data_IF_491643618481
#
_entry.id   IF_491643618481
#
_cell.length_a   1.000
_cell.length_b   1.000
_cell.length_c   1.000
_cell.angle_alpha   90.00
_cell.angle_beta   90.00
_cell.angle_gamma   90.00
#
_symmetry.space_group_name_H-M   'P 1'
#
loop_
_entity.id
_entity.type
_entity.pdbx_description
1 polymer ?
#
# COMPACT_ATOMS: atom_id res chain seq x y z
N UNK A 1 -23.69 15.31 5.99
CA UNK A 1 -24.20 16.15 5.17
C UNK A 1 -25.32 14.57 4.61
N UNK A 2 -26.23 14.50 4.79
CA UNK A 2 -26.98 12.62 4.35
C UNK A 2 -27.56 13.24 2.89
N UNK A 3 -27.74 12.09 2.59
CA UNK A 3 -27.95 11.83 0.65
C UNK A 3 -29.42 12.80 0.39
N UNK A 4 -29.73 13.35 -0.52
CA UNK A 4 -30.98 13.44 -0.63
C UNK A 4 -32.50 13.05 -0.82
N UNK A 5 -33.05 13.02 -0.32
CA UNK A 5 -34.41 11.67 -0.69
C UNK A 5 -34.37 11.33 -1.91
N UNK A 6 -34.10 12.42 -2.95
CA UNK A 6 -34.40 11.83 -4.27
C UNK A 6 -33.09 11.15 -4.88
N UNK A 7 -32.34 11.16 -4.32
CA UNK A 7 -31.23 10.10 -4.59
C UNK A 7 -31.46 8.54 -4.34
N UNK A 8 -32.34 8.51 -3.73
CA UNK A 8 -32.52 6.80 -3.51
C UNK A 8 -33.56 6.47 -4.34
N UNK A 9 -34.02 7.78 -5.22
CA UNK A 9 -35.31 6.80 -6.15
C UNK A 9 -34.51 6.66 -7.58
N UNK A 10 -34.21 5.49 -8.24
CA UNK A 10 -33.36 5.68 -9.64
C UNK A 10 -34.90 5.91 -10.66
N UNK A 11 -35.84 5.62 -10.53
CA UNK A 11 -37.09 6.43 -11.38
C UNK A 11 -38.58 6.08 -10.23
N UNK A 12 -39.35 7.25 -11.54
CA UNK A 12 -40.05 7.78 -10.45
C UNK A 12 -41.47 8.43 -11.10
N UNK A 13 -42.43 7.61 -11.12
CA UNK A 13 -43.48 7.05 -12.60
C UNK A 13 -45.17 8.04 -11.97
N UNK A 14 -45.51 8.91 -12.38
CA UNK A 14 -46.89 9.50 -12.20
C UNK A 14 -47.85 9.49 -12.93
N UNK A 15 -48.87 8.67 -12.92
CA UNK A 15 -49.91 8.24 -13.48
C UNK A 15 -51.15 9.38 -12.82
N UNK A 16 -52.00 10.07 -13.98
CA UNK A 16 -52.64 10.79 -14.41
C UNK A 16 -54.00 9.72 -14.82
N UNK A 17 -54.79 10.72 -14.27
CA UNK A 17 -56.07 10.05 -14.73
C UNK A 17 -56.45 9.69 -15.89
N UNK A 18 -56.85 8.54 -17.11
CA UNK A 18 -56.87 8.88 -18.38
C UNK A 18 -58.09 9.38 -18.81
N UNK A 19 -59.02 9.91 -17.77
CA UNK A 19 -60.17 9.91 -18.70
C UNK A 19 -59.95 11.90 -18.86
N UNK A 20 -58.49 12.39 -18.06
CA UNK A 20 -58.62 14.31 -18.22
C UNK A 20 -57.08 13.99 -19.38
N UNK A 21 -56.15 12.91 -19.03
CA UNK A 21 -54.64 13.04 -20.12
C UNK A 21 -54.98 12.03 -20.87
N UNK A 22 -56.24 12.03 -22.00
CA UNK A 22 -55.98 10.83 -22.86
C UNK A 22 -54.90 10.47 -23.60
N UNK A 23 -53.83 11.57 -23.91
CA UNK A 23 -52.77 11.37 -25.05
C UNK A 23 -51.63 11.24 -24.06
N UNK A 24 -51.26 11.55 -22.97
CA UNK A 24 -50.06 11.16 -22.05
C UNK A 24 -50.47 11.13 -20.74
N UNK A 25 -50.85 9.87 -20.44
CA UNK A 25 -51.63 9.56 -18.91
C UNK A 25 -50.31 9.73 -17.80
N UNK A 26 -49.29 9.42 -18.59
CA UNK A 26 -47.81 8.92 -17.81
C UNK A 26 -46.75 10.41 -17.52
N UNK A 27 -46.12 10.32 -16.69
CA UNK A 27 -45.31 10.66 -16.38
C UNK A 27 -44.08 10.62 -15.69
N UNK A 28 -42.98 9.92 -16.33
CA UNK A 28 -41.56 9.47 -15.98
C UNK A 28 -40.57 10.18 -15.58
N UNK A 29 -40.03 10.05 -14.59
CA UNK A 29 -38.83 10.97 -14.34
C UNK A 29 -37.56 9.89 -13.71
N UNK A 30 -36.52 9.51 -14.91
CA UNK A 30 -35.40 9.31 -14.40
C UNK A 30 -34.22 9.93 -13.92
N UNK A 31 -33.95 9.27 -12.26
CA UNK A 31 -32.44 9.41 -11.96
C UNK A 31 -31.39 9.21 -12.76
N UNK A 32 -30.77 10.05 -13.45
CA UNK A 32 -29.28 9.19 -13.53
C UNK A 32 -28.63 9.86 -12.98
N UNK A 33 -28.42 9.98 -12.10
CA UNK A 33 -27.69 10.29 -10.54
C UNK A 33 -27.06 9.72 -9.54
N UNK A 34 -28.29 8.26 -9.18
CA UNK A 34 -27.93 7.38 -8.12
C UNK A 34 -26.39 6.66 -8.69
N UNK A 35 -25.52 7.07 -8.09
CA UNK A 35 -24.32 6.71 -8.00
C UNK A 35 -23.88 5.58 -6.76
N UNK A 36 -25.01 5.04 -6.63
CA UNK A 36 -24.81 4.28 -5.11
C UNK A 36 -25.82 2.70 -5.73
N UNK A 37 -24.91 2.26 -6.37
CA UNK A 37 -25.77 0.90 -6.15
C UNK A 37 -26.31 0.18 -5.36
N UNK A 38 -27.64 -0.13 -5.36
CA UNK A 38 -28.54 -0.80 -4.73
C UNK A 38 -27.77 -2.46 -4.29
N UNK A 39 -26.82 -2.54 -4.19
CA UNK A 39 -25.61 -3.70 -3.96
C UNK A 39 -26.40 -4.88 -3.53
N UNK A 40 -27.53 -4.86 -3.23
CA UNK A 40 -28.53 -5.97 -2.11
C UNK A 40 -29.44 -6.65 -3.66
N UNK A 41 -29.39 -7.56 -3.93
CA UNK A 41 -30.13 -8.90 -4.53
C UNK A 41 -31.20 -9.67 -3.81
N UNK A 42 -32.51 -9.22 -4.19
CA UNK A 42 -33.41 -10.53 -3.76
C UNK A 42 -32.95 -11.70 -4.18
N UNK A 43 -32.91 -12.35 -2.73
CA UNK A 43 -32.80 -14.14 -3.38
C UNK A 43 -34.17 -15.08 -4.23
N UNK A 44 -33.83 -15.80 -4.59
CA UNK A 44 -34.75 -16.60 -4.97
C UNK A 44 -35.39 -17.53 -3.82
N UNK A 45 -36.78 -18.36 -3.46
CA UNK A 45 -36.59 -19.00 -2.81
C UNK A 45 -36.38 -20.11 -2.16
N UNK A 46 -35.66 -20.98 -3.30
CA UNK A 46 -34.92 -21.77 -2.98
C UNK A 46 -33.82 -21.30 -1.83
N UNK A 47 -32.86 -20.47 -2.39
CA UNK A 47 -31.63 -19.84 -1.83
C UNK A 47 -32.33 -19.18 -0.78
N UNK A 48 -33.50 -18.54 -0.24
CA UNK A 48 -33.90 -18.40 0.92
C UNK A 48 -34.09 -19.64 1.96
N UNK A 49 -34.54 -20.39 1.71
CA UNK A 49 -34.56 -21.46 2.22
C UNK A 49 -33.45 -22.36 2.97
N UNK A 50 -32.26 -22.01 1.98
CA UNK A 50 -30.84 -22.15 2.58
C UNK A 50 -30.11 -21.26 3.12
N UNK A 51 -30.34 -19.95 3.13
CA UNK A 51 -29.41 -19.03 4.00
C UNK A 51 -30.40 -18.38 4.96
N UNK A 52 -31.48 -18.30 4.96
CA UNK A 52 -32.86 -17.39 5.87
C UNK A 52 -32.56 -15.81 5.75
N UNK A 53 -32.04 -15.50 4.45
CA UNK A 53 -31.83 -14.08 4.13
C UNK A 53 -32.64 -13.83 2.65
N UNK A 54 -33.06 -12.85 2.65
CA UNK A 54 -34.04 -12.35 1.27
C UNK A 54 -33.29 -11.29 0.68
N UNK A 55 -32.75 -10.14 0.87
CA UNK A 55 -32.05 -9.19 0.40
C UNK A 55 -30.41 -9.20 1.05
N UNK A 56 -29.73 -9.48 0.16
CA UNK A 56 -28.28 -9.41 0.59
C UNK A 56 -27.26 -8.92 -0.47
N UNK A 57 -25.97 -8.63 -0.47
CA UNK A 57 -24.82 -8.64 -1.47
C UNK A 57 -24.44 -9.95 -2.09
N UNK A 58 -24.36 -9.61 -3.53
CA UNK A 58 -24.10 -11.14 -3.79
C UNK A 58 -22.66 -12.18 -3.21
N UNK A 59 -21.64 -11.22 -2.83
CA UNK A 59 -20.29 -11.27 -1.94
C UNK A 59 -20.74 -12.16 -0.95
N UNK A 60 -22.13 -11.41 -0.44
CA UNK A 60 -22.55 -11.82 1.66
C UNK A 60 -23.19 -13.32 1.20
N UNK A 61 -24.26 -13.23 0.33
CA UNK A 61 -24.52 -14.90 -0.64
C UNK A 61 -23.63 -15.78 -0.61
N UNK A 62 -22.52 -15.33 -2.06
CA UNK A 62 -21.12 -16.44 -1.93
C UNK A 62 -21.26 -16.43 -0.22
N UNK A 63 -20.82 -16.16 0.03
CA UNK A 63 -20.16 -15.90 1.52
C UNK A 63 -21.18 -17.20 2.53
N UNK A 64 -22.40 -16.99 2.77
CA UNK A 64 -23.21 -17.26 3.34
C UNK A 64 -23.53 -19.22 2.93
N UNK A 65 -23.60 -19.35 1.42
CA UNK A 65 -23.09 -20.75 0.77
C UNK A 65 -22.23 -21.62 1.60
N UNK A 66 -21.00 -20.70 1.61
CA UNK A 66 -19.71 -21.06 2.13
C UNK A 66 -19.91 -21.32 3.39
N UNK A 67 -20.48 -20.77 4.20
CA UNK A 67 -20.51 -20.43 5.41
C UNK A 67 -21.72 -22.10 6.26
N UNK A 68 -22.45 -22.06 4.99
CA UNK A 68 -23.68 -23.46 5.19
C UNK A 68 -23.28 -24.41 4.61
N UNK A 69 -22.12 -24.92 3.57
CA UNK A 69 -21.47 -26.14 3.69
C UNK A 69 -20.10 -26.42 4.75
N UNK A 70 -19.99 -25.20 5.27
CA UNK A 70 -18.96 -25.53 6.27
C UNK A 70 -19.73 -26.05 7.16
N UNK A 71 -20.92 -25.27 7.80
CA UNK A 71 -21.57 -26.00 9.27
C UNK A 71 -22.18 -26.82 9.14
N UNK A 72 -22.60 -27.48 7.70
CA UNK A 72 -23.44 -29.00 7.61
C UNK A 72 -22.05 -30.16 7.01
N UNK A 73 -20.95 -29.80 7.37
CA UNK A 73 -20.03 -30.51 6.58
C UNK A 73 -19.87 -31.38 5.46
N UNK A 74 -20.24 -30.70 4.54
CA UNK A 74 -21.20 -31.07 3.29
C UNK A 74 -19.47 -30.83 2.38
N UNK A 75 -18.67 -30.37 2.66
CA UNK A 75 -17.07 -30.59 1.85
C UNK A 75 -16.86 -31.89 1.64
N UNK A 76 -16.54 -32.41 0.10
CA UNK A 76 -16.19 -33.73 0.25
C UNK A 76 -14.46 -33.93 0.67
N UNK A 77 -14.16 -34.57 1.46
CA UNK A 77 -12.66 -35.06 2.17
C UNK A 77 -11.63 -35.28 1.32
N UNK A 78 -12.27 -36.12 -0.04
CA UNK A 78 -11.06 -36.47 -0.82
C UNK A 78 -10.76 -35.06 -1.85
N UNK A 79 -11.24 -34.43 -1.73
CA UNK A 79 -11.29 -33.40 -2.73
C UNK A 79 -11.97 -31.98 -2.39
N UNK A 80 -11.52 -31.07 -1.57
CA UNK A 80 -11.49 -30.19 -0.87
C UNK A 80 -12.52 -28.88 -2.00
N UNK A 81 -12.09 -28.87 -3.32
CA UNK A 81 -12.67 -27.97 -3.92
C UNK A 81 -14.01 -28.30 -4.59
N UNK A 82 -14.34 -29.27 -4.12
CA UNK A 82 -15.65 -29.74 -4.22
C UNK A 82 -16.87 -29.96 -2.72
N UNK A 83 -17.89 -29.56 -3.03
CA UNK A 83 -19.36 -30.15 -2.12
C UNK A 83 -20.08 -31.00 -2.19
N UNK A 84 -20.73 -31.80 -1.79
CA UNK A 84 -22.28 -32.62 -1.76
C UNK A 84 -23.20 -31.67 -1.49
N UNK A 85 -24.21 -31.51 -2.63
CA UNK A 85 -25.20 -30.62 -2.18
C UNK A 85 -26.28 -31.72 -1.74
N UNK A 86 -26.61 -31.31 -0.35
CA UNK A 86 -27.89 -31.46 0.50
C UNK A 86 -29.23 -31.21 0.12
N UNK A 87 -29.97 -31.53 0.30
CA UNK A 87 -31.42 -31.59 -0.56
C UNK A 87 -32.19 -30.33 -0.60
N UNK A 88 -32.03 -29.24 0.26
CA UNK A 88 -31.76 -27.78 -0.30
C UNK A 88 -31.11 -27.32 -1.32
N UNK A 89 -29.62 -27.25 -0.69
CA UNK A 89 -29.02 -27.13 -1.97
C UNK A 89 -28.69 -27.87 -3.50
N UNK A 90 -29.42 -29.02 -3.74
CA UNK A 90 -29.78 -29.52 -5.09
C UNK A 90 -31.16 -28.77 -5.08
N UNK A 91 -31.78 -28.60 -4.59
CA UNK A 91 -33.15 -27.03 -5.11
C UNK A 91 -32.45 -26.39 -5.51
N UNK A 92 -31.34 -25.61 -5.25
CA UNK A 92 -31.00 -24.38 -5.64
C UNK A 92 -30.13 -24.62 -6.86
N UNK A 93 -29.23 -25.61 -6.72
CA UNK A 93 -28.28 -25.51 -7.58
C UNK A 93 -28.50 -26.80 -8.88
N UNK A 94 -29.29 -27.69 -8.40
CA UNK A 94 -29.66 -28.81 -9.02
C UNK A 94 -28.58 -29.81 -9.82
N UNK A 95 -27.72 -29.96 -9.34
CA UNK A 95 -26.40 -30.63 -9.09
C UNK A 95 -26.21 -31.68 -7.69
N UNK A 96 -25.89 -32.92 -7.91
CA UNK A 96 -25.47 -33.41 -6.70
C UNK A 96 -24.34 -33.22 -6.28
N UNK A 97 -23.27 -32.59 -6.79
CA UNK A 97 -21.66 -32.14 -6.51
C UNK A 97 -21.30 -31.26 -7.00
N UNK A 98 -20.76 -29.93 -6.38
CA UNK A 98 -20.98 -29.10 -6.86
C UNK A 98 -19.30 -28.02 -6.77
N UNK A 99 -18.55 -27.58 -7.64
CA UNK A 99 -16.87 -27.07 -7.55
C UNK A 99 -17.53 -25.77 -7.11
N UNK A 100 -16.71 -25.37 -5.49
CA UNK A 100 -16.32 -24.08 -5.12
C UNK A 100 -16.71 -22.83 -6.03
N UNK A 101 -15.90 -22.69 -7.03
CA UNK A 101 -15.67 -22.32 -8.22
C UNK A 101 -16.53 -22.23 -8.88
N UNK A 102 -17.79 -22.46 -9.22
CA UNK A 102 -18.97 -22.61 -10.04
C UNK A 102 -20.07 -22.00 -9.29
N UNK A 103 -19.65 -21.81 -7.88
CA UNK A 103 -20.97 -20.75 -7.02
C UNK A 103 -21.33 -19.26 -7.67
N UNK A 104 -20.35 -18.87 -7.56
CA UNK A 104 -20.74 -16.86 -8.25
C UNK A 104 -21.17 -17.70 -9.67
N UNK A 105 -21.33 -18.42 -10.45
CA UNK A 105 -22.03 -18.45 -11.98
C UNK A 105 -23.44 -19.24 -11.28
N UNK A 106 -23.58 -20.25 -11.05
CA UNK A 106 -24.32 -20.92 -10.74
C UNK A 106 -26.05 -20.03 -9.91
N UNK A 107 -25.48 -19.17 -8.95
CA UNK A 107 -25.83 -18.24 -8.06
C UNK A 107 -26.89 -17.19 -8.59
N UNK A 108 -25.98 -16.55 -9.63
CA UNK A 108 -26.64 -15.72 -10.43
C UNK A 108 -28.12 -15.56 -10.79
N UNK A 109 -28.55 -16.91 -11.37
CA UNK A 109 -29.52 -17.00 -11.71
C UNK A 109 -30.71 -17.37 -10.38
N UNK A 110 -30.30 -17.00 -9.39
CA UNK A 110 -30.99 -16.93 -8.13
C UNK A 110 -31.07 -15.23 -7.91
N UNK A 111 -30.15 -14.92 -8.32
CA UNK A 111 -30.24 -13.16 -7.89
C UNK A 111 -30.80 -12.28 -8.40
N UNK A 112 -32.21 -11.86 -8.10
CA UNK A 112 -33.01 -11.03 -8.76
C UNK A 112 -33.03 -9.17 -8.39
N UNK A 113 -32.79 -8.89 -9.36
CA UNK A 113 -32.49 -7.00 -8.95
C UNK A 113 -33.52 -6.96 -7.69
N UNK A 114 -33.89 -6.06 -6.81
CA UNK A 114 -35.05 -5.44 -6.00
C UNK A 114 -35.61 -4.64 -6.88
N UNK A 115 -37.04 -4.97 -6.68
CA UNK A 115 -38.28 -4.51 -7.61
C UNK A 115 -38.35 -2.81 -6.86
N UNK A 116 -38.62 -2.06 -7.63
CA UNK A 116 -38.94 -0.63 -7.83
C UNK A 116 -39.61 -0.14 -6.66
N UNK A 117 -39.62 0.43 -5.85
CA UNK A 117 -40.54 1.10 -5.08
C UNK A 117 -42.10 1.63 -5.91
N UNK A 118 -42.73 1.07 -5.78
CA UNK A 118 -44.13 1.89 -6.41
C UNK A 118 -45.07 2.61 -5.10
N UNK A 119 -45.24 3.61 -5.51
CA UNK A 119 -46.00 5.15 -4.64
C UNK A 119 -46.88 5.05 -5.09
N UNK A 120 -48.29 4.97 -5.24
CA UNK A 120 -49.32 5.21 -5.78
C UNK A 120 -50.37 6.25 -4.85
N UNK A 121 -50.41 7.43 -5.34
CA UNK A 121 -51.15 8.82 -4.77
C UNK A 121 -51.95 9.33 -5.59
N UNK A 122 -53.31 8.93 -5.29
CA UNK A 122 -54.52 10.03 -6.44
C UNK A 122 -54.69 11.17 -5.33
N UNK A 123 -54.33 12.17 -6.83
CA UNK A 123 -54.86 13.37 -6.60
C UNK A 123 -55.96 13.79 -6.23
N UNK A 124 -57.22 14.40 -5.33
CA UNK A 124 -58.45 14.94 -5.37
C UNK A 124 -58.36 16.11 -6.26
N UNK A 125 -59.16 16.92 -7.18
CA UNK A 125 -59.43 18.06 -7.56
C UNK A 125 -60.59 18.55 -7.32
N UNK A 126 -61.72 17.85 -6.50
CA UNK A 126 -62.56 18.81 -6.08
C UNK A 126 -62.89 18.02 -4.79
N UNK A 127 -63.40 19.03 -3.87
CA UNK A 127 -64.26 18.42 -2.81
C UNK A 127 -63.35 19.98 -1.54
N UNK A 128 -63.62 20.30 -1.09
CA UNK A 128 -63.52 21.12 0.34
C UNK A 128 -63.40 20.09 1.73
N UNK A 129 -61.97 19.96 1.50
CA UNK A 129 -61.54 19.02 2.65
C UNK A 129 -60.02 18.91 2.32
N UNK A 130 -59.32 19.14 3.62
CA UNK A 130 -58.00 19.20 3.90
C UNK A 130 -56.80 18.75 3.02
N UNK A 131 -55.19 18.96 2.38
CA UNK A 131 -54.64 18.31 1.53
C UNK A 131 -54.02 17.76 2.65
N UNK A 132 -54.35 16.59 3.12
CA UNK A 132 -53.88 15.67 3.69
C UNK A 132 -52.27 15.59 3.55
N UNK A 133 -51.63 15.72 3.83
CA UNK A 133 -50.37 15.06 3.27
C UNK A 133 -49.81 13.51 3.61
N UNK A 134 -49.67 13.01 2.29
CA UNK A 134 -49.80 11.06 2.30
C UNK A 134 -47.91 10.96 2.73
N UNK A 135 -47.92 10.46 3.88
CA UNK A 135 -47.04 10.23 4.38
C UNK A 135 -46.69 8.48 3.87
N UNK A 136 -45.22 8.79 3.27
CA UNK A 136 -45.11 7.03 3.59
C UNK A 136 -43.52 6.68 3.96
N UNK A 137 -43.49 5.89 5.13
CA UNK A 137 -42.05 5.06 5.31
C UNK A 137 -42.00 4.73 4.53
N UNK A 138 -40.36 4.78 4.03
CA UNK A 138 -39.43 4.03 3.16
C UNK A 138 -38.20 3.52 4.16
N UNK A 139 -37.89 2.34 3.94
CA UNK A 139 -36.31 1.86 4.66
C UNK A 139 -35.67 1.64 3.53
N UNK A 140 -34.47 3.04 3.88
CA UNK A 140 -33.30 2.91 2.95
C UNK A 140 -32.07 2.80 3.76
N UNK A 141 -31.11 2.12 2.85
CA UNK A 141 -30.11 1.35 3.04
C UNK A 141 -28.80 3.23 3.23
N UNK A 142 -28.70 3.53 4.39
CA UNK A 142 -27.62 4.57 4.33
C UNK A 142 -26.28 4.41 4.55
N UNK A 143 -25.53 4.82 3.24
CA UNK A 143 -23.96 4.59 4.03
C UNK A 143 -23.37 4.96 4.80
N UNK A 144 -22.89 4.00 5.94
CA UNK A 144 -22.18 4.47 6.90
C UNK A 144 -21.21 5.64 6.68
N UNK A 145 -21.13 6.70 7.70
CA UNK A 145 -20.18 7.74 7.75
C UNK A 145 -18.85 7.77 7.87
N UNK A 146 -18.71 6.81 8.33
CA UNK A 146 -17.60 6.21 8.89
C UNK A 146 -16.43 6.00 7.77
N UNK A 147 -17.18 5.88 6.35
CA UNK A 147 -16.30 5.28 5.07
C UNK A 147 -15.46 6.82 4.65
N UNK A 148 -16.58 7.80 5.01
CA UNK A 148 -16.26 9.31 5.00
C UNK A 148 -15.17 9.60 5.31
N UNK A 149 -15.07 9.67 6.43
CA UNK A 149 -14.24 9.54 7.92
C UNK A 149 -12.80 9.05 7.69
N UNK A 150 -13.12 7.52 7.26
CA UNK A 150 -11.63 6.78 7.17
C UNK A 150 -11.16 7.57 5.92
N UNK A 151 -12.05 7.69 4.74
CA UNK A 151 -11.11 8.19 3.33
C UNK A 151 -10.62 9.70 3.41
N UNK A 152 -11.47 10.52 4.65
CA UNK A 152 -11.08 11.75 4.88
C UNK A 152 -9.61 12.05 5.83
N UNK A 153 -9.40 10.57 6.40
CA UNK A 153 -8.23 10.01 7.57
C UNK A 153 -6.54 9.89 6.68
N UNK A 154 -7.12 8.82 6.06
CA UNK A 154 -6.11 8.77 5.01
C UNK A 154 -6.06 9.54 4.28
N UNK A 155 -6.27 10.66 3.60
CA UNK A 155 -5.71 11.72 2.68
C UNK A 155 -4.80 12.54 3.89
N UNK A 156 -5.05 12.45 5.24
CA UNK A 156 -4.75 13.46 6.26
C UNK A 156 -3.67 12.67 6.74
N UNK A 157 -3.33 11.64 6.14
CA UNK A 157 -1.94 10.69 6.34
C UNK A 157 -0.96 11.66 5.52
N UNK A 158 -1.19 11.51 4.73
CA UNK A 158 -0.10 12.32 3.28
C UNK A 158 0.33 13.76 3.81
N UNK A 159 0.29 14.34 4.89
CA UNK A 159 0.39 15.60 5.71
C UNK A 159 1.92 15.52 6.80
N UNK A 160 2.70 14.75 5.98
CA UNK A 160 3.81 14.69 6.90
C UNK A 160 5.14 15.50 6.24
N UNK A 161 4.90 16.60 5.41
CA UNK A 161 6.02 17.54 5.00
C UNK A 161 6.30 18.79 6.28
N UNK A 162 5.62 18.92 6.80
CA UNK A 162 5.72 19.71 8.07
C UNK A 162 6.65 18.94 8.74
N UNK A 163 6.88 17.35 9.39
CA UNK A 163 7.40 16.94 9.56
C UNK A 163 8.76 16.55 8.92
N UNK A 164 8.70 16.44 8.02
CA UNK A 164 10.32 16.30 7.01
C UNK A 164 11.16 17.53 7.28
N UNK A 165 10.55 18.70 7.20
CA UNK A 165 11.06 20.04 6.80
C UNK A 165 11.28 20.04 8.54
N UNK A 166 10.72 19.70 9.38
CA UNK A 166 11.67 19.80 11.35
C UNK A 166 12.40 18.64 10.99
N UNK A 167 12.57 17.62 10.85
CA UNK A 167 14.05 16.65 10.40
C UNK A 167 14.93 17.26 9.71
N UNK A 168 14.68 17.95 8.61
CA UNK A 168 16.14 18.47 7.88
C UNK A 168 16.41 19.62 8.81
N UNK A 169 15.87 20.32 9.63
CA UNK A 169 16.21 21.65 10.25
C UNK A 169 16.52 20.95 11.90
N UNK A 170 16.07 19.86 11.96
CA UNK A 170 17.27 19.24 13.19
C UNK A 170 18.44 18.50 12.80
N UNK A 171 18.29 18.10 11.53
CA UNK A 171 19.39 17.03 11.01
C UNK A 171 20.75 18.38 10.94
N UNK A 172 20.68 19.39 9.91
CA UNK A 172 21.47 20.86 9.74
C UNK A 172 21.66 21.23 11.04
N UNK A 173 20.72 21.15 12.19
CA UNK A 173 21.52 21.55 13.60
C UNK A 173 22.78 20.87 14.07
N UNK A 174 21.72 19.88 14.14
CA UNK A 174 23.54 19.00 14.42
C UNK A 174 24.38 18.86 13.78
N UNK A 175 24.45 18.74 12.37
CA UNK A 175 25.63 19.03 11.44
C UNK A 175 26.19 20.15 12.33
N UNK A 176 25.69 21.36 12.39
CA UNK A 176 26.11 22.80 12.55
C UNK A 176 26.99 22.23 14.49
N UNK A 177 26.29 21.95 15.32
CA UNK A 177 27.05 21.70 16.63
C UNK A 177 27.79 20.36 16.49
N UNK A 178 28.20 19.86 15.95
CA UNK A 178 29.01 18.72 15.69
C UNK A 178 30.67 19.40 15.07
N UNK A 179 30.64 20.27 14.00
CA UNK A 179 31.12 21.24 13.65
C UNK A 179 32.05 22.67 14.66
N UNK A 180 30.99 22.93 15.48
CA UNK A 180 31.57 23.76 16.44
C UNK A 180 32.33 22.72 17.73
N UNK A 181 31.92 21.76 18.10
CA UNK A 181 32.80 21.14 18.73
C UNK A 181 33.56 20.54 18.46
N UNK A 182 34.05 20.48 17.32
CA UNK A 182 35.05 19.97 16.83
C UNK A 182 35.95 21.37 16.36
N UNK A 183 35.62 22.66 16.24
CA UNK A 183 36.43 23.58 16.36
C UNK A 183 36.60 24.18 17.30
N UNK A 184 35.79 23.94 18.43
CA UNK A 184 35.57 24.08 19.69
C UNK A 184 37.25 23.45 20.46
N UNK A 185 36.88 21.89 20.02
CA UNK A 185 38.07 21.33 20.28
C UNK A 185 39.36 20.92 20.04
N UNK A 186 39.94 21.82 18.25
CA UNK A 186 41.05 21.90 17.92
C UNK A 186 41.58 23.58 18.43
N UNK A 187 41.00 24.69 18.85
CA UNK A 187 41.60 25.59 19.65
C UNK A 187 41.79 25.16 20.83
N UNK A 188 41.29 24.45 21.72
CA UNK A 188 41.26 24.06 23.25
C UNK A 188 42.78 23.39 23.02
N UNK A 189 42.79 22.67 22.32
CA UNK A 189 44.05 21.67 22.07
C UNK A 189 45.43 22.88 21.96
N UNK A 190 45.23 23.37 20.90
CA UNK A 190 46.10 24.41 20.74
C UNK A 190 46.87 25.43 21.67
N UNK A 191 45.56 25.76 22.59
CA UNK A 191 45.60 26.98 24.23
C UNK A 191 46.21 25.97 25.13
N UNK A 192 45.94 25.04 25.19
CA UNK A 192 46.33 23.79 25.93
C UNK A 192 48.16 23.46 26.03
N UNK A 193 48.41 22.99 25.19
CA UNK A 193 49.87 22.51 24.43
C UNK A 193 49.97 22.53 23.10
N UNK A 194 50.39 24.10 22.45
CA UNK A 194 50.82 24.40 21.52
C UNK A 194 51.55 23.72 20.53
N UNK A 195 53.05 23.61 21.49
CA UNK A 195 53.90 22.59 20.71
C UNK A 195 53.84 21.10 20.42
N UNK A 196 53.27 20.96 21.00
CA UNK A 196 52.84 19.59 20.99
C UNK A 196 51.33 19.21 20.09
N UNK A 197 50.67 19.72 20.42
CA UNK A 197 49.62 20.30 19.16
C UNK A 197 50.13 20.58 18.08
N UNK A 198 51.02 21.31 17.46
CA UNK A 198 51.42 21.36 16.52
C UNK A 198 52.02 20.43 15.80
N UNK A 199 52.95 19.77 16.25
CA UNK A 199 53.38 18.35 16.14
C UNK A 199 52.34 17.14 15.38
N UNK A 200 51.79 17.39 16.59
CA UNK A 200 50.79 16.04 16.18
C UNK A 200 49.77 16.50 14.91
N UNK A 201 49.65 17.48 14.49
CA UNK A 201 48.73 18.12 13.63
C UNK A 201 49.39 18.45 12.64
N UNK A 202 50.56 18.74 12.40
CA UNK A 202 51.42 18.45 11.14
C UNK A 202 51.84 16.72 11.10
N UNK A 203 51.81 16.01 11.98
CA UNK A 203 52.42 14.34 11.73
C UNK A 203 50.62 13.88 11.24
N UNK A 204 49.74 14.59 11.52
CA UNK A 204 48.27 14.06 11.33
C UNK A 204 48.25 14.32 9.75
N UNK A 205 48.54 15.83 9.33
CA UNK A 205 48.32 16.27 8.30
C UNK A 205 49.01 15.20 6.95
N UNK A 206 49.95 15.49 7.19
CA UNK A 206 51.54 14.20 6.85
C UNK A 206 50.80 12.77 6.47
N UNK A 207 50.09 11.86 7.45
CA UNK A 207 49.89 10.76 6.85
C UNK A 207 48.50 11.34 6.08
N UNK A 208 47.67 11.54 6.40
CA UNK A 208 46.60 12.01 5.29
C UNK A 208 46.56 12.29 4.13
N UNK A 209 47.67 13.39 3.88
CA UNK A 209 48.27 13.75 2.28
C UNK A 209 48.98 12.01 1.83
N UNK A 210 49.71 11.42 2.50
CA UNK A 210 50.20 10.28 1.93
C UNK A 210 48.99 9.16 1.39
N UNK A 211 47.93 8.92 2.55
CA UNK A 211 46.87 8.04 2.18
C UNK A 211 46.28 8.55 0.89
N UNK A 212 46.32 10.16 0.40
CA UNK A 212 45.84 10.73 -0.24
C UNK A 212 46.67 10.42 -1.88
N UNK A 213 47.46 10.58 -1.91
CA UNK A 213 48.89 10.49 -2.23
C UNK A 213 49.10 9.13 -2.78
N UNK A 214 48.71 7.91 -2.32
CA UNK A 214 49.01 6.26 -2.31
C UNK A 214 50.31 6.26 -1.94
N UNK A 215 50.98 6.70 -1.19
CA UNK A 215 52.62 7.24 -0.72
C UNK A 215 52.32 6.28 0.77
N UNK A 216 51.04 5.64 0.79
CA UNK A 216 51.23 5.13 2.34
C UNK A 216 52.70 4.12 3.12
N UNK A 217 53.20 3.52 2.17
CA UNK A 217 54.04 2.87 2.39
C UNK A 217 55.54 3.63 2.26
N UNK A 218 55.95 4.77 2.02
CA UNK A 218 57.31 5.24 1.71
C UNK A 218 57.80 6.57 2.50
N UNK A 219 58.75 6.38 3.17
CA UNK A 219 58.89 7.67 4.22
C UNK A 219 60.63 7.86 3.69
N UNK A 220 60.59 9.22 2.31
CA UNK A 220 61.82 8.72 1.83
C UNK A 220 63.31 9.11 2.82
N UNK A 221 62.49 10.19 4.46
CA UNK A 221 63.59 10.51 4.93
C UNK A 221 63.88 9.94 5.83
N UNK A 222 63.15 8.36 6.02
CA UNK A 222 63.86 7.43 7.49
C UNK A 222 64.82 6.72 6.39
N UNK A 223 64.06 6.64 4.89
CA UNK A 223 65.47 5.56 3.71
C UNK A 223 66.07 6.26 4.12
N UNK A 224 66.69 7.14 4.01
CA UNK A 224 67.75 8.31 4.20
C UNK A 224 68.57 8.44 5.35
N UNK A 225 68.20 7.65 6.38
CA UNK A 225 69.26 6.62 7.48
C UNK A 225 69.93 5.93 7.38
N UNK A 226 70.68 6.06 8.03
CA UNK A 226 71.61 4.90 7.91
C UNK A 226 70.75 3.54 9.02
N UNK A 227 70.28 4.03 10.18
CA UNK A 227 69.67 3.05 11.12
C UNK A 227 68.19 2.45 10.27
N UNK A 228 67.35 3.20 9.31
CA UNK A 228 67.09 2.52 8.54
C UNK A 228 67.60 1.37 7.69
N UNK A 229 68.51 0.92 7.86
CA UNK A 229 69.17 -0.41 7.00
C UNK A 229 69.57 -1.16 8.16
N UNK A 230 69.69 -1.31 9.34
CA UNK A 230 70.24 -1.41 10.73
C UNK A 230 68.75 -2.49 11.33
N UNK A 231 68.00 -3.31 9.68
CA UNK A 231 66.46 -3.79 10.63
C UNK A 231 66.90 -5.44 10.35
N UNK A 232 66.35 -6.43 11.26
CA UNK A 232 65.92 -7.56 10.57
C UNK A 232 65.87 -8.06 9.30
N UNK A 233 64.91 -7.49 8.54
CA UNK A 233 64.63 -7.42 7.05
C UNK A 233 65.67 -7.43 6.09
N UNK A 234 66.79 -6.68 6.41
CA UNK A 234 67.48 -6.16 5.53
C UNK A 234 68.33 -6.75 5.11
N UNK A 235 68.96 -8.30 5.41
CA UNK A 235 69.62 -9.28 5.26
C UNK A 235 69.43 -10.11 4.35
N UNK A 236 67.85 -10.62 4.17
CA UNK A 236 66.70 -11.30 3.69
C UNK A 236 66.25 -10.32 2.18
N UNK A 237 65.83 -8.99 2.62
CA UNK A 237 66.16 -8.03 1.10
C UNK A 237 67.52 -8.30 0.28
N UNK A 238 68.79 -7.79 1.04
CA UNK A 238 69.72 -8.04 0.31
C UNK A 238 70.24 -9.33 -0.21
N UNK A 239 69.82 -10.80 -0.18
CA UNK A 239 69.88 -11.83 -0.70
C UNK A 239 68.83 -12.27 -1.83
N UNK A 240 67.58 -11.52 -1.59
CA UNK A 240 66.35 -11.75 -2.09
C UNK A 240 66.76 -10.67 -3.96
N UNK A 241 67.79 -9.74 -3.30
CA UNK A 241 68.00 -8.69 -4.24
C UNK A 241 69.00 -8.97 -5.06
N UNK A 242 70.10 -9.67 -4.61
CA UNK A 242 71.42 -10.50 -5.45
C UNK A 242 70.46 -11.66 -6.00
N UNK A 243 70.32 -12.50 -5.59
CA UNK A 243 69.40 -13.46 -6.18
C UNK A 243 68.11 -13.21 -7.46
N UNK A 244 67.68 -11.85 -7.46
CA UNK A 244 66.82 -11.31 -8.55
C UNK A 244 67.26 -10.46 -9.47
N UNK A 245 68.96 -9.84 -9.52
CA UNK A 245 69.90 -9.39 -10.54
C UNK A 245 70.21 -10.57 -11.29
N UNK A 246 70.00 -10.43 -12.27
CA UNK A 246 70.65 -11.27 -13.31
C UNK A 246 72.39 -11.07 -13.85
N UNK A 247 73.29 -11.91 -13.90
CA UNK A 247 74.25 -11.99 -14.09
C UNK A 247 74.71 -11.03 -15.77
N UNK A 248 74.43 -9.87 -15.33
CA UNK A 248 74.54 -8.59 -16.44
C UNK A 248 76.03 -8.26 -15.98
N UNK A 249 77.13 -9.39 -16.17
CA UNK A 249 78.72 -9.04 -15.92
C UNK A 249 79.33 -10.07 -16.77
N UNK A 250 78.83 -10.45 -18.06
CA UNK A 250 79.27 -10.87 -19.06
C UNK A 250 79.71 -10.17 -20.41
N UNK A 251 79.69 -9.29 -20.41
CA UNK A 251 80.29 -8.73 -22.09
C UNK A 251 82.20 -8.64 -21.63
N UNK A 252 82.99 -9.62 -21.74
CA UNK A 252 84.31 -10.26 -22.15
C UNK A 252 84.50 -9.02 -23.42
N UNK A 253 85.53 -8.19 -23.57
CA UNK A 253 85.94 -8.11 -24.97
C UNK A 253 86.70 -9.48 -26.06
N UNK A 254 85.43 -9.41 -26.79
CA UNK A 254 85.59 -10.09 -27.98
C UNK A 254 86.44 -9.40 -29.17
N UNK A 255 87.85 -9.10 -29.51
CA UNK A 255 88.35 -8.55 -30.12
C UNK A 255 88.93 -8.97 -30.91
N UNK A 256 88.39 -8.82 -32.44
CA UNK A 256 88.67 -9.57 -33.48
C UNK A 256 90.64 -10.20 -33.65
N UNK A 257 91.33 -10.97 -34.02
CA UNK A 257 92.06 -11.40 -35.17
C UNK A 257 91.18 -12.57 -35.87
#
# INVERSE_FOLDING_TARGET
MYPKFSSFFKRVTIQLDPALYPDNPMIVWENSRSSVPQEGFEVSPALMEVLGIEVDTRARIIAGVWQYVKAKKLQNPSDPSYFTCDPPLRKVFGEDKLKFAMISQKISQHLIPPAPIHLEHRIRLSGNGAVGNACYDVLVDVPFPLQKEMSAFLANTEKHKDIEACDEVICASIKKIHEHRRRRAFFLGFSQSPVEFINALIASQSRDLKLVSGEASRNAERERRADFYNQPWVEDAAIRYLNRKPAGGNDAPSSTL
#
